data_IF_550323943046
#
_entry.id   IF_550323943046
#
_cell.length_a   1.000
_cell.length_b   1.000
_cell.length_c   1.000
_cell.angle_alpha   90.00
_cell.angle_beta   90.00
_cell.angle_gamma   90.00
#
_symmetry.space_group_name_H-M   'P 1'
#
loop_
_entity.id
_entity.type
_entity.pdbx_description
1 polymer ?
#
# COMPACT_ATOMS: atom_id res chain seq x y z
N UNK A 1 30.33 -0.76 25.01
CA UNK A 1 29.65 1.05 24.92
C UNK A 1 28.70 0.78 23.30
N UNK A 2 28.96 -0.15 22.84
CA UNK A 2 27.84 0.12 21.41
C UNK A 2 27.47 -1.12 21.95
N UNK A 3 27.65 -2.51 22.26
CA UNK A 3 26.24 -3.27 22.62
C UNK A 3 25.53 -2.74 23.43
N UNK A 4 25.19 -1.84 24.25
CA UNK A 4 24.42 -1.23 24.92
C UNK A 4 23.32 -0.47 24.25
N UNK A 5 23.61 0.32 23.09
CA UNK A 5 23.22 0.89 21.99
C UNK A 5 22.68 -0.09 21.23
N UNK A 6 22.97 -0.69 20.92
CA UNK A 6 22.43 -1.72 19.71
C UNK A 6 21.05 -2.71 20.65
N UNK A 7 21.13 -3.08 21.80
CA UNK A 7 20.33 -3.65 22.42
C UNK A 7 19.30 -2.99 23.31
N UNK A 8 19.69 -1.15 22.82
CA UNK A 8 18.21 -0.14 22.96
C UNK A 8 17.68 0.02 21.91
N UNK A 9 18.43 -0.20 20.97
CA UNK A 9 17.57 -0.25 19.51
C UNK A 9 17.03 -1.25 18.85
N UNK A 10 17.47 -2.58 19.71
CA UNK A 10 16.70 -3.81 19.00
C UNK A 10 15.24 -3.85 20.49
N UNK A 11 15.86 -3.49 21.27
CA UNK A 11 14.66 -4.02 22.35
C UNK A 11 13.42 -2.38 21.91
N UNK A 12 13.71 -1.57 21.44
CA UNK A 12 12.76 -0.84 20.96
C UNK A 12 12.20 -1.02 19.49
N UNK A 13 13.33 -1.60 18.71
CA UNK A 13 12.42 -2.59 17.25
C UNK A 13 11.30 -3.66 17.62
N UNK A 14 11.91 -4.60 19.20
CA UNK A 14 10.83 -5.30 19.42
C UNK A 14 9.63 -5.07 19.74
N UNK A 15 9.88 -3.74 20.57
CA UNK A 15 8.65 -3.02 20.87
C UNK A 15 7.73 -2.25 20.49
N UNK A 16 8.35 -2.23 19.11
CA UNK A 16 7.43 -1.97 17.40
C UNK A 16 6.78 -2.53 16.99
N UNK A 17 5.09 -2.28 16.81
CA UNK A 17 4.66 -3.42 16.08
C UNK A 17 5.06 -3.20 14.83
N UNK A 18 5.58 -4.63 14.04
CA UNK A 18 6.07 -5.07 12.60
C UNK A 18 5.11 -5.69 12.47
N UNK A 19 3.92 -4.62 11.17
CA UNK A 19 3.17 -4.64 10.46
C UNK A 19 3.29 -5.50 8.88
N UNK A 20 3.31 -6.49 9.03
CA UNK A 20 3.18 -6.77 7.62
C UNK A 20 1.76 -6.09 6.18
N UNK A 21 3.33 -5.90 5.54
CA UNK A 21 2.40 -4.95 4.18
C UNK A 21 2.48 -5.45 2.96
N UNK A 22 1.40 -5.47 2.04
CA UNK A 22 2.07 -5.79 0.72
C UNK A 22 2.00 -4.43 -0.42
N UNK A 23 3.36 -4.51 -0.82
CA UNK A 23 3.55 -3.50 -1.86
C UNK A 23 3.34 -3.23 -3.17
N UNK A 24 2.28 -2.25 -3.79
CA UNK A 24 1.65 -2.64 -5.15
C UNK A 24 2.09 -0.98 -5.75
N UNK A 25 2.95 -1.59 -7.19
CA UNK A 25 3.96 -0.73 -7.76
C UNK A 25 3.33 -0.57 -9.11
N UNK A 26 2.76 1.16 -9.36
CA UNK A 26 1.86 1.47 -10.29
C UNK A 26 2.30 2.46 -10.87
N UNK A 27 2.35 2.86 -12.06
CA UNK A 27 3.04 4.26 -12.61
C UNK A 27 2.11 4.73 -13.57
N UNK A 28 1.89 5.92 -13.68
CA UNK A 28 1.04 6.52 -14.67
C UNK A 28 1.24 6.16 -15.80
N UNK A 29 2.58 6.21 -16.29
CA UNK A 29 2.79 6.15 -18.07
C UNK A 29 3.17 4.57 -18.57
N UNK A 30 2.58 4.71 -19.34
CA UNK A 30 2.68 3.48 -20.11
C UNK A 30 3.28 2.93 -20.99
N UNK A 31 3.84 3.63 -21.39
CA UNK A 31 4.38 4.03 -22.78
C UNK A 31 5.57 2.62 -23.39
N UNK A 32 6.52 1.84 -22.19
CA UNK A 32 7.26 1.18 -22.20
C UNK A 32 7.42 -0.09 -21.26
N UNK A 33 7.84 -0.78 -21.28
CA UNK A 33 7.78 -2.34 -20.21
C UNK A 33 9.19 -1.41 -19.28
N UNK A 34 10.35 -0.96 -20.06
CA UNK A 34 11.84 -0.31 -19.14
C UNK A 34 11.17 0.73 -18.72
N UNK A 35 10.52 1.72 -19.13
CA UNK A 35 10.15 2.68 -18.50
C UNK A 35 8.97 2.53 -17.27
N UNK A 36 7.99 1.66 -17.26
CA UNK A 36 7.09 1.31 -16.34
C UNK A 36 8.21 0.47 -14.75
N UNK A 37 9.20 -0.40 -15.60
CA UNK A 37 10.03 -0.85 -14.87
C UNK A 37 10.67 0.22 -13.58
N UNK A 38 11.63 1.47 -14.24
CA UNK A 38 12.22 2.41 -14.04
C UNK A 38 11.38 3.28 -13.09
N UNK A 39 10.14 3.34 -13.28
CA UNK A 39 9.13 4.58 -12.27
C UNK A 39 8.84 3.40 -11.09
N UNK A 40 8.61 2.09 -11.00
CA UNK A 40 8.08 1.32 -10.12
C UNK A 40 9.22 1.04 -9.04
N UNK A 41 10.63 0.76 -9.89
CA UNK A 41 11.98 0.98 -8.82
C UNK A 41 11.81 2.11 -7.95
N UNK A 42 11.88 3.68 -8.30
CA UNK A 42 11.72 4.90 -7.83
C UNK A 42 10.98 4.29 -6.94
N UNK A 43 9.65 3.87 -7.15
CA UNK A 43 8.19 4.05 -6.55
C UNK A 43 9.23 2.90 -5.25
N UNK A 44 9.67 2.17 -5.48
CA UNK A 44 10.15 1.25 -4.13
C UNK A 44 10.73 1.75 -3.78
N UNK A 45 11.68 2.61 -3.80
CA UNK A 45 12.85 2.52 -3.25
C UNK A 45 11.86 4.23 -2.12
N UNK A 46 11.73 4.53 -2.47
CA UNK A 46 10.67 5.82 -2.04
C UNK A 46 9.67 4.96 -0.71
N UNK A 47 9.10 3.72 -1.42
CA UNK A 47 7.59 3.19 -0.63
C UNK A 47 8.42 2.41 0.93
N UNK A 48 10.00 1.48 0.22
CA UNK A 48 10.93 0.77 1.44
C UNK A 48 11.09 2.09 2.82
N UNK A 49 11.92 3.37 1.71
CA UNK A 49 12.45 3.95 3.13
C UNK A 49 11.26 4.23 4.07
N UNK A 50 9.89 4.68 3.74
CA UNK A 50 8.72 5.01 4.31
C UNK A 50 8.26 3.92 5.37
N UNK A 51 7.65 2.70 4.83
CA UNK A 51 8.16 1.45 5.40
C UNK A 51 8.98 1.05 6.79
N UNK A 52 10.32 1.23 6.40
CA UNK A 52 11.35 0.93 7.43
C UNK A 52 11.37 2.04 8.55
N UNK A 53 10.96 3.35 8.24
CA UNK A 53 10.35 4.41 9.16
C UNK A 53 9.34 3.77 10.16
N UNK A 54 8.41 3.64 9.65
CA UNK A 54 6.66 3.48 9.73
C UNK A 54 6.75 1.98 10.90
N UNK A 55 7.85 0.72 10.48
CA UNK A 55 7.60 -0.43 11.51
C UNK A 55 6.47 -1.31 10.08
N UNK A 56 6.36 -0.75 8.88
CA UNK A 56 6.31 -1.93 8.32
C UNK A 56 7.12 -2.71 7.75
N UNK A 57 6.73 -3.85 7.23
CA UNK A 57 7.73 -4.84 6.60
C UNK A 57 7.17 -5.55 5.26
N UNK A 58 7.69 -4.92 4.41
CA UNK A 58 6.96 -5.56 2.58
C UNK A 58 7.31 -7.25 2.79
N UNK A 59 5.99 -7.91 2.63
CA UNK A 59 6.28 -9.15 2.25
C UNK A 59 5.85 -9.54 1.19
N UNK A 60 5.43 -8.91 0.14
CA UNK A 60 5.09 -9.07 -0.93
C UNK A 60 4.69 -8.11 -1.82
N UNK A 61 5.79 -7.69 -3.14
CA UNK A 61 5.87 -6.97 -4.06
C UNK A 61 5.00 -7.12 -5.19
N UNK A 62 4.16 -6.28 -5.65
CA UNK A 62 2.96 -6.58 -7.00
C UNK A 62 3.30 -5.30 -7.87
N UNK A 63 3.83 -5.96 -8.76
CA UNK A 63 3.97 -4.62 -9.70
C UNK A 63 2.83 -4.61 -11.31
N UNK A 64 3.01 -3.75 -11.88
CA UNK A 64 1.43 -3.62 -12.64
C UNK A 64 2.27 -3.64 -13.81
N UNK A 65 3.63 -2.89 -13.83
CA UNK A 65 4.36 -2.52 -15.46
C UNK A 65 3.51 -2.08 -16.39
N UNK A 66 3.74 -2.29 -17.37
CA UNK A 66 2.74 -1.64 -18.44
C UNK A 66 1.50 -1.91 -19.05
N UNK A 67 0.97 -2.33 -18.22
CA UNK A 67 0.05 -2.95 -18.56
C UNK A 67 -1.35 -1.90 -18.18
N UNK A 68 -2.37 -2.18 -18.71
CA UNK A 68 -3.43 -0.63 -18.86
C UNK A 68 -4.50 -1.48 -17.29
N UNK A 69 -5.64 -0.35 -17.64
CA UNK A 69 -6.88 -0.08 -16.06
C UNK A 69 -7.25 -1.65 -15.81
N UNK A 70 -7.38 -2.71 -16.91
CA UNK A 70 -7.98 -3.82 -16.31
C UNK A 70 -7.44 -4.07 -15.69
N UNK A 71 -6.05 -4.29 -16.11
CA UNK A 71 -4.74 -5.49 -15.13
C UNK A 71 -4.17 -4.39 -13.89
N UNK A 72 -4.09 -3.09 -14.02
CA UNK A 72 -4.27 -2.74 -12.24
C UNK A 72 -5.16 -3.09 -11.55
N UNK A 73 -6.55 -3.26 -11.87
CA UNK A 73 -7.69 -3.47 -11.08
C UNK A 73 -7.77 -4.91 -10.79
N UNK A 74 -7.26 -5.83 -11.64
CA UNK A 74 -7.04 -7.28 -11.62
C UNK A 74 -5.90 -7.27 -10.08
N UNK A 75 -4.49 -6.69 -10.59
CA UNK A 75 -3.41 -6.59 -9.65
C UNK A 75 -4.03 -5.92 -8.12
N UNK A 76 -4.88 -5.25 -8.12
CA UNK A 76 -5.34 -4.11 -6.88
C UNK A 76 -6.11 -5.45 -5.96
N UNK A 77 -6.95 -6.00 -6.90
CA UNK A 77 -7.84 -7.57 -6.47
C UNK A 77 -7.23 -8.46 -5.82
N UNK A 78 -6.32 -9.21 -6.36
CA UNK A 78 -5.20 -9.76 -6.08
C UNK A 78 -4.65 -9.45 -4.81
N UNK A 79 -4.31 -8.47 -4.76
CA UNK A 79 -3.46 -7.28 -3.63
C UNK A 79 -4.51 -7.92 -1.93
N UNK A 80 -5.84 -7.31 -2.18
CA UNK A 80 -6.84 -7.63 -1.08
C UNK A 80 -6.96 -9.13 -0.76
N UNK A 81 -6.85 -10.09 -1.59
CA UNK A 81 -6.88 -11.41 -1.28
C UNK A 81 -5.67 -11.99 -0.88
N UNK A 82 -4.47 -11.25 -1.22
CA UNK A 82 -3.05 -11.63 -0.29
C UNK A 82 -3.48 -11.49 0.74
N UNK A 83 -4.10 -10.24 1.58
CA UNK A 83 -4.51 -9.54 2.57
C UNK A 83 -5.59 -10.55 3.90
N UNK A 84 -6.29 -11.09 2.92
CA UNK A 84 -7.71 -12.18 3.00
C UNK A 84 -7.02 -13.33 3.35
N UNK A 85 -5.66 -13.90 2.48
CA UNK A 85 -5.20 -15.19 2.92
C UNK A 85 -3.88 -14.93 4.56
N UNK A 86 -4.12 -13.81 5.34
CA UNK A 86 -3.49 -13.48 5.78
C UNK A 86 -1.73 -13.41 5.92
N UNK A 87 -1.45 -13.04 4.91
CA UNK A 87 -0.15 -12.07 4.10
C UNK A 87 0.39 -11.27 4.41
N UNK A 88 -0.67 -9.86 4.64
CA UNK A 88 -0.35 -8.94 5.37
C UNK A 88 -1.39 -8.52 5.63
N UNK A 89 -1.71 -7.29 6.19
CA UNK A 89 -2.39 -6.18 7.20
C UNK A 89 -3.00 -4.89 6.29
N UNK A 90 -1.53 -4.36 5.84
CA UNK A 90 -1.45 -3.41 5.05
C UNK A 90 -1.28 -3.35 3.68
N UNK A 91 -1.87 -2.49 2.89
CA UNK A 91 -1.86 -2.25 1.38
C UNK A 91 -0.75 -0.98 1.35
N UNK A 92 0.14 -0.74 0.75
CA UNK A 92 1.01 0.65 0.81
C UNK A 92 1.28 0.84 -0.25
N UNK A 93 1.29 1.85 -1.31
CA UNK A 93 1.58 2.25 -2.21
C UNK A 93 2.10 3.97 -2.16
N UNK A 94 2.54 4.38 -3.39
CA UNK A 94 3.03 5.33 -3.27
C UNK A 94 2.14 6.42 -3.24
N UNK A 95 1.14 6.57 -4.00
CA UNK A 95 0.41 7.69 -4.05
C UNK A 95 -1.15 7.15 -4.35
N UNK A 96 -2.08 8.17 -4.38
CA UNK A 96 -3.37 7.70 -4.66
C UNK A 96 -3.64 7.13 -6.54
N UNK A 97 -2.69 7.96 -7.37
CA UNK A 97 -2.66 7.80 -8.64
C UNK A 97 -2.00 6.20 -8.99
N UNK A 98 -1.52 5.77 -8.10
CA UNK A 98 -0.95 4.07 -8.51
C UNK A 98 -2.02 3.16 -8.43
N UNK A 99 -3.54 3.65 -7.61
CA UNK A 99 -4.11 2.74 -7.09
C UNK A 99 -5.44 3.01 -7.94
N UNK A 100 -5.78 4.48 -9.11
CA UNK A 100 -6.62 4.55 -10.09
C UNK A 100 -5.94 6.02 -10.43
N UNK A 101 -6.70 5.90 -11.64
CA UNK A 101 -6.78 7.37 -12.41
C UNK A 101 -7.45 8.41 -12.03
N UNK A 102 -8.49 7.92 -11.42
CA UNK A 102 -9.35 9.00 -11.07
C UNK A 102 -10.28 8.91 -9.63
N UNK A 103 -10.71 10.05 -9.12
CA UNK A 103 -10.75 10.13 -7.25
C UNK A 103 -11.90 9.22 -7.04
N UNK A 104 -12.88 9.39 -7.95
CA UNK A 104 -14.37 8.29 -7.31
C UNK A 104 -14.07 6.99 -7.24
N UNK A 105 -13.07 6.30 -8.34
CA UNK A 105 -12.37 5.32 -8.37
C UNK A 105 -11.56 4.50 -7.10
N UNK A 106 -10.94 5.56 -6.52
CA UNK A 106 -9.72 5.63 -5.51
C UNK A 106 -9.97 5.21 -4.44
N UNK A 107 -11.61 6.19 -4.06
CA UNK A 107 -12.11 6.33 -3.00
C UNK A 107 -12.85 5.07 -2.86
N UNK A 108 -13.27 4.20 -3.78
CA UNK A 108 -14.17 3.32 -3.87
C UNK A 108 -13.17 2.05 -3.36
N UNK A 109 -11.89 1.86 -4.38
CA UNK A 109 -10.99 0.88 -3.87
C UNK A 109 -10.44 0.93 -2.24
N UNK A 110 -10.25 2.30 -1.80
CA UNK A 110 -9.81 2.56 -0.37
C UNK A 110 -11.14 1.73 0.47
N UNK A 111 -12.92 1.95 0.40
CA UNK A 111 -13.31 1.39 0.90
C UNK A 111 -13.33 0.19 0.67
N UNK A 112 -12.90 -0.59 -0.68
CA UNK A 112 -12.91 -2.50 -0.40
C UNK A 112 -11.59 -3.01 0.52
N UNK A 113 -10.62 -2.26 0.68
CA UNK A 113 -9.89 -1.96 1.72
C UNK A 113 -10.12 -2.18 3.04
N UNK A 114 -10.96 -1.09 3.00
CA UNK A 114 -11.19 -0.84 4.32
C UNK A 114 -12.55 -2.18 5.10
N UNK A 115 -13.49 -2.17 3.76
CA UNK A 115 -14.50 -3.56 4.10
C UNK A 115 -14.27 -4.90 4.88
N UNK A 116 -12.72 -5.06 4.40
CA UNK A 116 -12.31 -6.43 4.56
C UNK A 116 -11.38 -6.40 6.06
N UNK A 117 -11.55 -5.00 6.41
CA UNK A 117 -10.78 -4.53 8.12
C UNK A 117 -9.56 -4.47 7.55
N UNK A 118 -9.08 -4.33 6.75
CA UNK A 118 -7.65 -3.80 6.11
C UNK A 118 -7.51 -2.02 6.39
N UNK A 119 -6.08 -1.79 6.16
CA UNK A 119 -5.60 -0.73 6.04
C UNK A 119 -4.93 -0.53 4.49
N UNK A 120 -4.93 0.70 3.68
CA UNK A 120 -4.31 1.47 2.59
C UNK A 120 -3.92 2.43 2.93
N UNK A 121 -2.41 2.45 3.13
CA UNK A 121 -1.19 3.96 3.56
C UNK A 121 -1.04 3.96 2.23
N UNK A 122 -0.75 5.47 1.56
CA UNK A 122 -0.12 6.19 0.71
C UNK A 122 1.01 6.65 1.27
N UNK A 123 2.25 6.90 0.87
CA UNK A 123 3.45 7.74 1.02
C UNK A 123 3.10 8.69 1.26
N UNK A 124 2.65 9.30 0.18
CA UNK A 124 2.28 11.02 -0.22
C UNK A 124 1.32 11.40 0.79
N UNK A 125 0.15 10.64 1.17
CA UNK A 125 -1.01 10.95 1.45
C UNK A 125 -1.47 10.81 3.40
N UNK A 126 -0.41 9.61 3.46
CA UNK A 126 -0.60 9.30 4.46
C UNK A 126 -1.73 8.16 4.51
N UNK A 127 -2.16 7.61 5.61
CA UNK A 127 -3.51 6.39 5.72
C UNK A 127 -4.66 7.40 5.51
N UNK A 128 -4.78 6.45 4.03
CA UNK A 128 -6.32 6.68 3.21
C UNK A 128 -7.57 5.38 3.97
N UNK A 129 -8.49 6.56 4.58
CA UNK A 129 -9.86 6.53 5.10
C UNK A 129 -10.76 7.23 4.40
N UNK A 130 -11.93 6.41 4.36
CA UNK A 130 -13.85 6.56 4.16
C UNK A 130 -14.25 6.29 5.64
N UNK A 131 -14.64 7.57 5.77
CA UNK A 131 -15.76 7.78 6.80
C UNK A 131 -17.04 6.68 6.44
N UNK A 132 -16.96 5.30 7.12
CA UNK A 132 -18.24 4.62 6.70
C UNK A 132 -19.12 4.55 7.28
N UNK A 133 -19.18 5.32 8.34
CA UNK A 133 -20.77 5.84 9.09
C UNK A 133 -21.31 6.66 8.44
N UNK A 134 -20.36 7.82 7.84
CA UNK A 134 -21.29 8.67 6.53
C UNK A 134 -21.99 8.06 5.60
N UNK A 135 -20.68 7.35 5.00
CA UNK A 135 -21.34 6.45 4.01
C UNK A 135 -22.75 5.42 4.05
N UNK A 136 -22.71 4.92 5.28
CA UNK A 136 -23.96 4.27 5.67
C UNK A 136 -24.89 4.75 5.67
N UNK A 137 -24.77 6.03 6.44
CA UNK A 137 -25.73 7.16 6.73
C UNK A 137 -26.74 7.91 5.52
N UNK A 138 -25.79 7.92 4.15
CA UNK A 138 -26.27 8.08 2.77
C UNK A 138 -27.33 7.53 2.30
N UNK A 139 -26.75 5.73 2.53
CA UNK A 139 -27.78 4.97 2.08
C UNK A 139 -29.04 4.57 2.47
N UNK A 140 -28.88 4.62 3.87
CA UNK A 140 -30.11 4.39 4.88
C UNK A 140 -30.79 5.89 4.74
N UNK A 141 -30.85 6.98 4.10
CA UNK A 141 -31.49 8.27 3.50
C UNK A 141 -32.28 7.99 2.49
#
# INVERSE_FOLDING_TARGET
MDDRRMRRKDKRRIMKEEIPCIVYLSSKEESSFEMAEQKENRQLRYINEYADAHGLIPMKIVRRGCFGPAIRNKLFQDCIHLMCQGKARVLLVANMDAISSGLADAYRKVGMVQEQGFRIISVDEGELRLNMKSVCERVSA
#
